data_IF_829182275609
#
_entry.id   IF_829182275609
#
_cell.length_a   1.000
_cell.length_b   1.000
_cell.length_c   1.000
_cell.angle_alpha   90.00
_cell.angle_beta   90.00
_cell.angle_gamma   90.00
#
_symmetry.space_group_name_H-M   'P 1'
#
loop_
_entity.id
_entity.type
_entity.pdbx_description
1 polymer ?
#
# COMPACT_ATOMS: atom_id res chain seq x y z
N UNK A 1 5.60 5.95 -17.93
CA UNK A 1 4.88 5.20 -18.06
C UNK A 1 3.95 4.64 -17.64
N UNK A 2 2.98 5.29 -18.15
CA UNK A 2 1.51 5.59 -17.81
C UNK A 2 1.16 4.45 -17.65
N UNK A 3 0.86 3.60 -18.53
CA UNK A 3 0.28 2.55 -19.09
C UNK A 3 0.61 1.26 -17.80
N UNK A 4 1.66 1.06 -16.63
CA UNK A 4 2.20 0.04 -15.70
C UNK A 4 0.95 0.76 -15.12
N UNK A 5 0.84 1.95 -14.81
CA UNK A 5 -0.07 1.90 -13.18
C UNK A 5 -1.38 1.92 -13.63
N UNK A 6 -1.97 2.17 -14.62
CA UNK A 6 -3.07 1.43 -15.55
C UNK A 6 -3.16 0.10 -14.86
N UNK A 7 -1.98 -0.75 -15.55
CA UNK A 7 -1.98 -2.07 -15.17
C UNK A 7 -2.23 -2.38 -13.99
N UNK A 8 -1.38 -1.85 -13.64
CA UNK A 8 -1.21 -2.42 -11.67
C UNK A 8 -2.82 -1.53 -11.06
N UNK A 9 -3.10 -1.08 -11.64
CA UNK A 9 -4.60 -0.74 -10.61
C UNK A 9 -5.72 -1.77 -11.05
N UNK A 10 -5.70 -2.18 -12.38
CA UNK A 10 -7.02 -3.07 -13.46
C UNK A 10 -6.52 -4.59 -12.25
N UNK A 11 -5.18 -4.92 -12.90
CA UNK A 11 -4.97 -6.23 -11.73
C UNK A 11 -5.28 -5.94 -10.33
N UNK A 12 -5.12 -5.08 -9.87
CA UNK A 12 -5.56 -5.03 -7.69
C UNK A 12 -3.93 -5.22 -7.48
N UNK A 13 -2.33 -5.05 -7.82
CA UNK A 13 -1.52 -5.36 -7.48
C UNK A 13 -1.19 -5.01 -5.77
N UNK A 14 0.20 -5.62 -5.31
CA UNK A 14 0.76 -5.27 -4.31
C UNK A 14 1.06 -3.66 -4.00
N UNK A 15 0.29 -3.38 -2.66
CA UNK A 15 1.11 -1.95 -2.65
C UNK A 15 2.56 -1.60 -2.31
N UNK A 16 2.83 -2.62 -2.76
CA UNK A 16 4.59 -2.55 -3.52
C UNK A 16 5.24 -1.78 -4.24
N UNK A 17 3.85 -1.70 -5.60
CA UNK A 17 4.13 -0.84 -6.81
C UNK A 17 4.25 0.45 -6.19
N UNK A 18 3.35 0.89 -5.34
CA UNK A 18 4.13 2.36 -4.90
C UNK A 18 5.11 2.77 -4.56
N UNK A 19 5.88 1.46 -4.17
CA UNK A 19 7.63 1.76 -3.92
C UNK A 19 8.29 1.83 -4.79
N UNK A 20 8.06 0.29 -5.20
CA UNK A 20 8.90 0.37 -6.32
C UNK A 20 9.23 1.24 -7.74
N UNK A 21 7.64 1.65 -8.34
CA UNK A 21 7.69 2.18 -8.83
C UNK A 21 8.22 3.59 -8.96
N UNK A 22 7.92 4.50 -7.57
CA UNK A 22 8.75 5.65 -7.33
C UNK A 22 10.59 5.65 -7.61
N UNK A 23 10.97 4.59 -7.20
CA UNK A 23 11.95 4.16 -7.44
C UNK A 23 12.99 3.78 -8.91
N UNK A 24 11.98 3.28 -9.63
CA UNK A 24 12.37 2.86 -10.85
C UNK A 24 12.57 4.20 -11.66
N UNK A 25 10.94 5.17 -11.85
CA UNK A 25 11.40 5.82 -12.67
C UNK A 25 12.48 7.23 -11.70
N UNK A 26 13.13 7.26 -10.44
CA UNK A 26 13.99 8.41 -10.19
C UNK A 26 15.48 7.61 -10.51
N UNK A 27 15.76 6.42 -11.19
CA UNK A 27 16.26 5.98 -12.04
C UNK A 27 16.68 6.21 -13.09
N UNK A 28 15.51 5.98 -13.65
CA UNK A 28 15.13 7.18 -15.21
C UNK A 28 15.34 8.34 -15.73
N UNK A 29 15.22 9.30 -14.09
CA UNK A 29 15.05 10.98 -14.35
C UNK A 29 13.83 11.22 -14.13
N UNK A 30 12.92 10.46 -14.02
CA UNK A 30 11.35 11.15 -14.34
C UNK A 30 11.04 11.27 -12.58
N UNK A 31 10.85 11.77 -11.88
CA UNK A 31 9.52 12.66 -10.69
C UNK A 31 8.16 11.63 -10.91
N UNK A 32 8.06 11.15 -10.01
CA UNK A 32 6.78 10.75 -9.58
C UNK A 32 5.80 10.73 -8.04
N UNK A 33 4.90 11.74 -8.67
CA UNK A 33 4.23 12.03 -6.81
C UNK A 33 2.94 10.73 -7.06
N UNK A 34 3.04 10.35 -5.76
CA UNK A 34 2.55 9.65 -5.35
C UNK A 34 0.74 9.49 -5.33
N UNK A 35 0.18 11.10 -5.72
CA UNK A 35 -0.79 12.29 -5.66
C UNK A 35 -1.71 11.17 -7.22
N UNK A 36 -0.95 11.20 -8.28
CA UNK A 36 -0.86 10.53 -9.60
C UNK A 36 -1.54 9.33 -9.61
N UNK A 37 -1.45 8.59 -8.77
CA UNK A 37 -1.88 7.29 -8.96
C UNK A 37 -3.85 6.91 -8.29
N UNK A 38 -4.38 8.26 -7.31
CA UNK A 38 -5.28 8.58 -7.27
C UNK A 38 -6.22 8.74 -8.86
N UNK A 39 -6.01 9.75 -9.41
CA UNK A 39 -5.97 9.76 -10.33
C UNK A 39 -6.37 9.18 -11.20
N UNK A 40 -5.31 7.94 -11.37
CA UNK A 40 -5.09 6.97 -12.60
C UNK A 40 -5.99 5.72 -12.03
N UNK A 41 -6.19 5.70 -10.41
CA UNK A 41 -6.98 4.94 -10.08
C UNK A 41 -8.58 5.48 -9.90
N UNK A 42 -8.86 6.51 -10.12
CA UNK A 42 -10.24 6.92 -10.51
C UNK A 42 -10.67 6.87 -11.68
N UNK A 43 -9.73 6.64 -12.79
CA UNK A 43 -10.21 6.76 -14.20
C UNK A 43 -9.76 4.96 -14.84
N UNK A 44 -9.44 3.96 -13.76
CA UNK A 44 -8.83 2.60 -14.20
C UNK A 44 -9.48 2.02 -13.24
N UNK A 45 -10.10 1.26 -13.65
CA UNK A 45 -11.77 -0.04 -12.86
C UNK A 45 -10.46 -1.15 -12.68
N UNK A 46 -10.93 -1.77 -11.70
CA UNK A 46 -10.36 -3.04 -11.18
C UNK A 46 -10.71 -4.45 -12.16
N UNK A 47 -10.28 -5.12 -12.92
CA UNK A 47 -10.45 -5.97 -13.58
C UNK A 47 -10.23 -7.66 -12.89
N UNK A 48 -9.79 -7.31 -11.95
CA UNK A 48 -9.28 -8.83 -11.56
C UNK A 48 -9.06 -8.87 -10.13
N UNK A 49 -9.69 -10.06 -9.61
CA UNK A 49 -9.50 -10.01 -7.79
C UNK A 49 -8.63 -10.98 -7.87
N UNK A 50 -7.26 -11.22 -7.76
CA UNK A 50 -6.26 -11.95 -8.00
C UNK A 50 -5.95 -12.29 -6.28
N UNK A 51 -5.88 -13.19 -5.97
CA UNK A 51 -5.85 -13.83 -4.31
C UNK A 51 -4.27 -12.72 -3.77
N UNK A 52 -4.87 -12.04 -2.27
CA UNK A 52 -5.55 -12.61 -1.50
C UNK A 52 -7.15 -11.64 -1.89
N UNK A 53 -7.21 -11.09 -2.78
CA UNK A 53 -8.38 -10.07 -2.83
C UNK A 53 -9.38 -11.22 -2.92
N UNK A 54 -9.41 -12.15 -3.92
CA UNK A 54 -10.38 -12.99 -4.37
C UNK A 54 -9.55 -14.21 -4.44
N UNK A 55 -10.43 -15.72 -4.97
CA UNK A 55 -10.54 -16.89 -5.30
C UNK A 55 -9.62 -17.23 -6.34
N UNK A 56 -9.00 -16.58 -7.23
CA UNK A 56 -8.27 -16.84 -8.47
C UNK A 56 -7.16 -16.66 -8.49
N UNK A 57 -5.90 -17.64 -8.90
CA UNK A 57 -4.73 -17.24 -8.92
C UNK A 57 -3.74 -16.76 -10.17
N UNK A 58 -2.63 -16.59 -10.16
CA UNK A 58 -1.38 -16.10 -11.54
C UNK A 58 -1.85 -17.23 -12.61
N UNK A 59 -2.03 -18.33 -12.00
CA UNK A 59 -2.42 -19.43 -13.16
C UNK A 59 -3.28 -19.25 -14.09
N UNK A 60 -4.67 -18.99 -13.20
CA UNK A 60 -6.18 -18.57 -13.63
C UNK A 60 -6.20 -17.24 -14.55
N UNK A 61 -4.84 -16.34 -14.59
CA UNK A 61 -4.81 -15.25 -15.42
C UNK A 61 -3.99 -15.45 -16.29
N UNK A 62 -2.89 -16.02 -16.30
CA UNK A 62 -2.69 -16.84 -17.57
C UNK A 62 -3.25 -17.55 -18.68
N UNK A 63 -4.17 -18.54 -17.71
CA UNK A 63 -4.97 -19.31 -18.84
C UNK A 63 -5.95 -18.58 -19.70
N UNK A 64 -6.63 -16.91 -18.61
CA UNK A 64 -7.43 -16.24 -18.99
C UNK A 64 -7.62 -15.80 -20.14
N UNK A 65 -5.90 -15.24 -20.23
CA UNK A 65 -4.73 -14.40 -21.34
C UNK A 65 -4.14 -13.77 -21.07
N UNK A 66 -3.49 -13.77 -19.57
CA UNK A 66 -2.66 -13.04 -19.22
C UNK A 66 -2.49 -11.60 -19.13
N UNK A 67 -1.87 -10.79 -18.33
CA UNK A 67 -0.96 -9.77 -18.39
C UNK A 67 -1.72 -8.56 -19.98
N UNK A 68 -1.74 -9.47 -20.91
CA UNK A 68 -1.81 -8.97 -22.50
C UNK A 68 -3.04 -9.12 -22.54
N UNK A 69 -4.38 -9.98 -22.40
CA UNK A 69 -5.50 -9.86 -21.97
C UNK A 69 -5.91 -8.63 -21.25
N UNK A 70 -5.13 -8.17 -20.12
CA UNK A 70 -6.01 -7.01 -19.19
C UNK A 70 -5.49 -5.81 -20.03
N UNK A 71 -4.28 -5.96 -20.48
CA UNK A 71 -3.67 -4.31 -21.33
C UNK A 71 -4.94 -4.50 -22.80
N UNK A 72 -4.94 -5.34 -23.55
CA UNK A 72 -5.83 -5.17 -24.28
C UNK A 72 -7.32 -5.08 -24.22
N UNK A 73 -7.49 -5.28 -22.65
CA UNK A 73 -9.65 -4.40 -21.56
C UNK A 73 -8.76 -2.98 -22.22
N UNK A 74 -8.14 -2.95 -21.51
CA UNK A 74 -7.73 -1.29 -21.16
C UNK A 74 -7.38 -0.21 -22.23
N UNK A 75 -6.75 -1.14 -23.27
CA UNK A 75 -7.17 -0.40 -24.68
C UNK A 75 -8.24 0.29 -25.00
N UNK A 76 -9.47 -0.88 -24.72
CA UNK A 76 -10.79 -0.62 -25.49
C UNK A 76 -11.13 1.02 -25.14
N UNK A 77 -10.94 1.37 -23.73
CA UNK A 77 -11.29 2.52 -23.94
C UNK A 77 -9.93 3.71 -23.40
N UNK A 78 -9.10 3.14 -24.20
CA UNK A 78 -7.95 4.25 -24.43
C UNK A 78 -7.39 4.75 -23.15
N UNK A 79 -6.91 3.98 -22.16
CA UNK A 79 -6.52 3.91 -21.07
C UNK A 79 -5.36 3.62 -20.81
N UNK A 80 -4.54 3.08 -22.48
CA UNK A 80 -2.98 2.96 -22.08
C UNK A 80 -2.91 3.59 -23.71
N UNK A 81 -1.33 3.70 -23.49
CA UNK A 81 -1.20 4.14 -24.43
C UNK A 81 0.08 2.98 -25.58
N UNK A 82 -0.70 2.37 -26.50
CA UNK A 82 -0.58 1.31 -27.37
C UNK A 82 0.35 1.83 -28.73
N UNK A 83 0.98 3.21 -28.27
CA UNK A 83 2.27 3.85 -29.46
C UNK A 83 3.32 3.21 -28.54
N UNK A 84 3.51 3.34 -27.49
CA UNK A 84 4.79 3.06 -26.61
C UNK A 84 5.74 1.94 -27.11
N UNK A 85 7.28 2.06 -26.82
CA UNK A 85 7.87 1.13 -27.63
C UNK A 85 8.09 0.02 -26.50
N UNK A 86 7.98 -0.92 -26.35
CA UNK A 86 8.56 -2.04 -25.39
C UNK A 86 9.77 -2.53 -25.55
N UNK A 87 10.20 -3.22 -24.86
CA UNK A 87 11.75 -4.19 -24.54
C UNK A 87 11.88 -5.32 -25.88
N UNK A 88 10.56 -5.62 -26.21
CA UNK A 88 10.45 -6.86 -27.07
C UNK A 88 11.04 -6.29 -28.66
N UNK A 89 11.30 -4.39 -28.98
CA UNK A 89 11.02 -3.65 -29.87
C UNK A 89 9.88 -3.35 -30.71
N UNK A 90 8.78 -3.68 -30.14
CA UNK A 90 7.53 -3.46 -30.80
C UNK A 90 6.73 -2.49 -29.72
N UNK A 91 5.91 -2.11 -30.74
CA UNK A 91 4.81 -1.09 -29.67
C UNK A 91 3.84 -2.25 -28.47
N UNK A 92 3.13 -1.73 -27.44
CA UNK A 92 2.51 -2.29 -26.84
C UNK A 92 0.86 -2.84 -27.17
N UNK A 93 0.68 -2.10 -28.57
CA UNK A 93 -0.54 -2.11 -29.31
C UNK A 93 -0.07 -3.50 -30.22
N UNK A 94 1.05 -3.58 -30.73
CA UNK A 94 1.32 -4.53 -31.57
C UNK A 94 1.75 -5.83 -30.57
N UNK A 95 2.19 -5.88 -29.56
CA UNK A 95 2.40 -7.29 -28.19
C UNK A 95 0.58 -7.50 -27.68
N UNK A 96 -0.02 -6.53 -27.92
CA UNK A 96 -1.34 -6.86 -27.54
C UNK A 96 -2.05 -7.12 -28.39
N UNK A 97 -1.85 -7.23 -29.85
CA UNK A 97 -3.03 -7.49 -30.82
C UNK A 97 -2.92 -9.53 -30.98
N UNK A 98 -4.62 -9.26 -31.12
CA UNK A 98 -5.11 -10.62 -30.62
C UNK A 98 -4.91 -11.60 -29.04
N UNK A 99 -4.51 -10.93 -28.19
CA UNK A 99 -4.45 -10.85 -26.90
C UNK A 99 -6.30 -10.93 -26.36
N UNK A 100 -6.36 -12.43 -26.44
CA UNK A 100 -8.13 -12.46 -25.99
C UNK A 100 -8.48 -13.23 -24.57
N UNK A 101 -9.15 -12.18 -23.87
CA UNK A 101 -9.38 -12.65 -22.44
C UNK A 101 -10.53 -13.47 -22.83
N UNK A 102 -9.87 -14.57 -22.32
CA UNK A 102 -10.49 -16.65 -22.41
C UNK A 102 -11.89 -16.57 -21.14
N UNK A 103 -11.71 -15.92 -20.40
CA UNK A 103 -12.41 -16.12 -18.72
C UNK A 103 -12.50 -14.75 -18.77
N UNK A 104 -14.01 -14.67 -18.54
CA UNK A 104 -14.90 -12.94 -17.99
C UNK A 104 -15.29 -13.22 -16.55
N UNK A 105 -14.95 -14.35 -15.79
CA UNK A 105 -14.71 -14.46 -14.42
C UNK A 105 -13.24 -14.29 -13.86
N UNK A 106 -12.15 -14.26 -14.58
CA UNK A 106 -10.80 -13.94 -14.10
C UNK A 106 -10.49 -12.65 -14.61
N UNK A 107 -10.45 -12.15 -15.74
CA UNK A 107 -10.24 -11.06 -16.07
C UNK A 107 -11.98 -10.61 -16.50
N UNK A 108 -12.36 -9.10 -15.87
CA UNK A 108 -13.85 -9.07 -15.76
C UNK A 108 -13.69 -7.98 -17.13
N UNK A 109 -14.50 -7.99 -18.21
CA UNK A 109 -14.49 -7.02 -19.43
C UNK A 109 -14.42 -5.70 -18.74
N UNK A 110 -13.94 -4.55 -19.96
CA UNK A 110 -13.72 -3.60 -19.37
C UNK A 110 -15.16 -2.37 -19.11
N UNK A 111 -16.46 -3.22 -19.46
CA UNK A 111 -17.58 -2.09 -19.43
C UNK A 111 -18.40 -3.22 -18.27
N UNK A 112 -17.56 -4.37 -17.27
CA UNK A 112 -18.47 -4.70 -16.60
C UNK A 112 -17.35 -5.14 -15.09
N UNK A 113 -16.73 -4.45 -14.94
CA UNK A 113 -15.27 -4.82 -13.55
C UNK A 113 -15.60 -4.54 -12.44
N UNK A 114 -15.08 -5.08 -11.75
CA UNK A 114 -15.32 -5.49 -9.98
C UNK A 114 -15.55 -4.30 -9.33
N UNK A 115 -14.93 -3.36 -10.07
CA UNK A 115 -15.06 -1.89 -9.22
C UNK A 115 -14.85 -0.86 -10.80
N UNK A 116 -15.19 0.11 -10.67
CA UNK A 116 -15.13 1.21 -11.69
C UNK A 116 -13.75 1.99 -10.70
N UNK A 117 -13.17 1.78 -10.02
CA UNK A 117 -11.65 2.70 -9.83
C UNK A 117 -10.81 1.77 -9.36
N UNK A 118 -9.64 1.80 -9.21
CA UNK A 118 -8.63 0.41 -9.12
C UNK A 118 -8.34 0.07 -7.65
N UNK A 119 -7.62 -1.11 -7.67
CA UNK A 119 -7.04 -1.65 -6.71
C UNK A 119 -6.24 -1.18 -5.57
N UNK A 120 -5.98 -0.31 -5.80
CA UNK A 120 -5.12 1.03 -4.82
C UNK A 120 -5.61 2.32 -4.95
N UNK A 121 -5.40 2.42 -3.40
CA UNK A 121 -5.32 4.11 -2.95
C UNK A 121 -4.28 4.62 -1.96
N UNK A 122 -4.37 5.67 -2.23
CA UNK A 122 -2.86 6.65 -1.58
C UNK A 122 -3.89 7.14 -0.41
N UNK A 123 -4.05 7.24 0.59
CA UNK A 123 -4.59 8.18 1.80
C UNK A 123 -3.35 9.17 2.42
N UNK A 124 -4.35 10.34 2.35
CA UNK A 124 -3.61 11.68 3.42
C UNK A 124 -3.97 11.87 4.38
N UNK A 125 -3.44 12.70 4.90
CA UNK A 125 -3.83 13.58 6.19
C UNK A 125 -2.89 13.58 7.15
N UNK A 126 -3.06 14.33 8.75
CA UNK A 126 -2.32 14.97 9.46
C UNK A 126 -1.32 13.85 10.31
N UNK A 127 -2.03 12.36 10.57
CA UNK A 127 -1.20 11.23 10.25
C UNK A 127 -0.08 10.19 9.00
N UNK A 128 -0.52 10.72 7.79
CA UNK A 128 -0.06 10.54 6.69
C UNK A 128 0.76 11.76 5.99
N UNK A 129 0.65 12.98 6.27
CA UNK A 129 0.92 14.18 5.29
C UNK A 129 2.04 13.72 3.77
N UNK A 130 2.67 13.11 3.89
CA UNK A 130 3.24 12.52 2.85
C UNK A 130 3.03 11.39 2.46
N UNK A 131 1.86 10.97 2.85
CA UNK A 131 0.85 9.85 2.10
C UNK A 131 1.22 8.28 2.99
N UNK A 132 0.20 7.44 2.99
CA UNK A 132 -0.05 6.02 2.82
C UNK A 132 -0.64 5.01 2.03
N UNK A 133 -0.04 3.96 1.82
CA UNK A 133 -0.87 3.34 0.55
C UNK A 133 -2.38 2.09 1.29
N UNK A 134 -2.49 1.62 0.85
CA UNK A 134 -3.62 1.01 0.49
C UNK A 134 -4.22 -0.15 -0.33
N UNK A 135 -4.18 -1.51 -0.31
CA UNK A 135 -5.01 -1.99 -1.25
C UNK A 135 -6.21 -2.80 -1.30
N UNK A 136 -6.83 -0.76 -1.86
CA UNK A 136 -8.36 -1.13 -1.70
C UNK A 136 -9.14 -2.11 -1.91
N UNK A 137 -9.05 -3.12 -3.47
CA UNK A 137 -9.13 -4.40 -3.88
C UNK A 137 -9.41 -5.62 -2.47
N UNK A 138 -8.77 -5.49 -1.80
CA UNK A 138 -8.28 -6.44 -0.41
C UNK A 138 -9.14 -6.07 0.46
N UNK A 139 -9.80 -4.92 0.42
CA UNK A 139 -10.22 -4.26 2.19
C UNK A 139 -12.10 -4.59 1.68
N UNK A 140 -12.38 -5.10 2.93
CA UNK A 140 -14.20 -5.18 2.90
C UNK A 140 -14.72 -4.02 2.73
N UNK A 141 -15.80 -4.11 2.15
CA UNK A 141 -16.36 -2.68 2.10
C UNK A 141 -16.89 -2.35 3.55
N UNK A 142 -17.58 -2.93 4.35
CA UNK A 142 -17.38 -2.51 5.52
C UNK A 142 -16.68 -1.50 6.44
N UNK A 143 -15.16 -2.10 6.22
CA UNK A 143 -14.06 -1.48 6.53
C UNK A 143 -13.06 -0.60 5.39
N UNK A 144 -14.16 -0.34 4.38
CA UNK A 144 -13.43 0.53 3.71
C UNK A 144 -13.67 2.52 4.08
N UNK A 145 -14.59 2.29 5.28
CA UNK A 145 -14.45 3.41 6.31
C UNK A 145 -14.10 2.94 7.42
N UNK A 146 -13.37 3.17 8.39
CA UNK A 146 -13.71 2.46 9.50
C UNK A 146 -12.94 3.98 10.96
N UNK A 147 -13.51 4.03 12.70
CA UNK A 147 -12.54 4.65 13.33
C UNK A 147 -12.88 3.45 14.50
N UNK A 148 -11.57 3.91 15.21
CA UNK A 148 -10.98 3.28 16.59
C UNK A 148 -9.87 3.52 17.04
N UNK A 149 -9.84 3.10 18.22
CA UNK A 149 -8.54 3.64 19.09
C UNK A 149 -7.20 2.81 18.85
N UNK A 150 -6.35 3.55 18.74
CA UNK A 150 -5.32 2.85 18.40
C UNK A 150 -4.89 2.26 19.48
N UNK A 151 -4.11 1.12 18.97
CA UNK A 151 -3.13 0.16 19.94
C UNK A 151 -1.43 -0.05 19.29
N UNK A 152 -0.38 0.41 19.90
CA UNK A 152 0.48 1.00 19.60
C UNK A 152 1.70 -0.11 20.27
N UNK A 153 2.14 -0.28 18.78
CA UNK A 153 3.64 -1.15 19.01
C UNK A 153 4.78 -0.57 18.45
N UNK A 154 6.03 -1.07 18.95
CA UNK A 154 7.01 -0.65 18.22
C UNK A 154 8.14 -1.25 17.05
N UNK A 155 7.53 -2.82 17.16
CA UNK A 155 7.93 -3.40 16.57
C UNK A 155 6.73 -4.76 16.00
N UNK A 156 7.19 -5.49 14.96
CA UNK A 156 6.05 -6.64 14.31
C UNK A 156 5.90 -7.72 15.36
N UNK A 157 6.92 -7.89 16.26
CA UNK A 157 6.88 -9.10 17.12
C UNK A 157 6.19 -8.39 18.41
N UNK A 158 6.12 -7.37 18.86
CA UNK A 158 5.24 -7.31 19.73
C UNK A 158 3.99 -7.08 19.65
N UNK A 159 4.08 -6.76 18.53
CA UNK A 159 2.47 -6.69 17.59
C UNK A 159 1.96 -8.09 17.90
N UNK A 160 2.45 -8.53 16.57
CA UNK A 160 2.52 -10.23 16.94
C UNK A 160 1.97 -11.03 18.37
N UNK A 161 2.69 -10.89 19.34
CA UNK A 161 2.32 -11.58 20.61
C UNK A 161 1.64 -10.69 20.88
N UNK A 162 0.71 -9.62 21.02
CA UNK A 162 -0.27 -9.49 21.66
C UNK A 162 -1.57 -10.04 20.60
N UNK A 163 -1.37 -9.75 19.64
CA UNK A 163 -2.75 -10.34 18.91
C UNK A 163 -2.93 -11.92 19.33
N UNK A 164 -1.63 -12.80 19.10
CA UNK A 164 -1.95 -14.16 19.54
C UNK A 164 -2.42 -14.14 20.88
N UNK A 165 -2.26 -13.71 22.44
CA UNK A 165 -2.50 -13.23 22.99
C UNK A 165 -3.97 -12.80 23.41
N UNK A 166 -4.88 -12.35 22.77
CA UNK A 166 -6.48 -12.15 22.42
C UNK A 166 -5.93 -10.51 23.15
N UNK A 167 -4.79 -9.49 23.28
CA UNK A 167 -5.29 -8.41 23.65
C UNK A 167 -5.67 -7.48 22.67
N UNK A 168 -5.85 -7.60 21.24
CA UNK A 168 -6.49 -6.95 20.27
C UNK A 168 -7.69 -7.09 20.13
N UNK A 169 -9.02 -6.36 20.03
CA UNK A 169 -10.80 -6.47 19.94
C UNK A 169 -10.93 -5.90 18.26
N UNK A 170 -12.25 -6.24 18.44
CA UNK A 170 -12.91 -5.39 17.39
C UNK A 170 -13.51 -4.26 17.46
N UNK A 171 -12.98 -3.18 16.47
CA UNK A 171 -12.77 -1.68 16.29
C UNK A 171 -11.32 -1.09 16.52
N UNK A 172 -10.66 -2.09 17.07
CA UNK A 172 -9.14 -1.48 17.07
C UNK A 172 -8.27 -0.93 16.02
N UNK A 173 -7.78 -0.57 16.00
CA UNK A 173 -6.80 -0.03 15.12
C UNK A 173 -4.99 -0.31 15.52
N UNK A 174 -4.39 -1.33 15.23
CA UNK A 174 -3.45 -1.73 15.33
C UNK A 174 -2.18 -0.70 14.36
N UNK A 175 -1.42 -0.10 15.34
CA UNK A 175 -0.51 0.94 14.69
C UNK A 175 1.15 -0.10 14.81
N UNK A 176 1.48 -0.28 14.12
CA UNK A 176 3.23 -0.53 14.22
C UNK A 176 4.43 -0.12 13.58
N UNK A 177 5.45 0.67 14.45
CA UNK A 177 5.69 1.79 13.65
C UNK A 177 7.42 1.04 14.20
N UNK A 178 8.08 2.52 13.56
CA UNK A 178 9.97 2.11 13.64
C UNK A 178 10.01 0.88 12.65
N UNK A 179 9.05 0.21 11.97
CA UNK A 179 9.02 -0.45 10.43
C UNK A 179 9.62 0.28 9.24
N UNK A 180 9.77 1.48 8.85
CA UNK A 180 9.69 2.63 7.66
C UNK A 180 11.50 2.28 7.32
N UNK A 181 11.57 2.96 6.27
CA UNK A 181 13.09 2.51 5.40
C UNK A 181 14.19 3.26 6.38
N UNK A 182 14.57 3.90 7.05
CA UNK A 182 15.22 4.24 8.20
C UNK A 182 15.30 3.48 9.25
N UNK A 183 13.91 3.11 10.34
CA UNK A 183 13.60 2.66 11.12
C UNK A 183 13.68 1.23 11.09
N UNK A 184 12.94 0.52 10.17
CA UNK A 184 13.55 -0.44 10.16
C UNK A 184 14.58 -0.88 8.90
N UNK A 185 15.57 -0.78 8.86
CA UNK A 185 16.18 -0.81 7.30
C UNK A 185 15.71 -1.84 6.52
N UNK A 186 15.61 -1.47 5.22
CA UNK A 186 15.50 -2.58 4.14
C UNK A 186 13.80 -2.95 4.21
N UNK A 187 13.10 -2.43 5.14
CA UNK A 187 11.58 -2.04 5.43
C UNK A 187 11.35 -3.74 4.70
N UNK A 188 10.67 -4.48 6.46
CA UNK A 188 10.64 -6.11 5.54
C UNK A 188 9.28 -5.76 5.65
N UNK A 189 8.77 -7.06 4.87
CA UNK A 189 7.32 -7.11 4.30
C UNK A 189 7.03 -8.06 5.48
N UNK A 190 5.69 -7.57 6.61
CA UNK A 190 5.48 -7.85 7.20
C UNK A 190 4.07 -8.76 6.95
N UNK A 191 3.70 -10.22 7.33
CA UNK A 191 2.61 -11.14 6.86
C UNK A 191 2.14 -11.19 7.68
N UNK A 192 2.70 -11.88 9.18
CA UNK A 192 2.15 -12.49 10.43
C UNK A 192 1.42 -11.72 11.12
N UNK A 193 1.71 -10.12 11.17
CA UNK A 193 0.36 -9.56 11.85
C UNK A 193 -0.88 -9.11 11.71
N UNK A 194 -0.75 -9.45 10.24
CA UNK A 194 -2.27 -9.69 9.06
C UNK A 194 -2.43 -10.99 9.42
N UNK A 195 -1.86 -12.18 9.26
CA UNK A 195 -2.30 -13.15 9.21
C UNK A 195 -2.72 -13.53 10.43
N UNK A 196 -2.09 -13.23 11.63
CA UNK A 196 -2.57 -13.47 13.11
C UNK A 196 -4.22 -12.80 13.51
N UNK A 197 -4.45 -11.60 12.49
CA UNK A 197 -5.91 -10.79 12.60
C UNK A 197 -6.70 -11.50 12.03
N UNK A 198 -6.55 -12.35 10.87
CA UNK A 198 -7.39 -12.89 9.77
C UNK A 198 -7.47 -14.28 11.03
N UNK A 199 -6.60 -15.16 11.31
CA UNK A 199 -6.74 -16.29 12.45
C UNK A 199 -7.54 -15.80 13.16
N UNK A 200 -7.39 -14.61 14.06
CA UNK A 200 -8.05 -14.46 15.24
C UNK A 200 -9.52 -13.98 15.19
N UNK A 201 -9.93 -14.21 13.40
CA UNK A 201 -11.50 -13.63 12.81
C UNK A 201 -11.55 -12.49 13.03
N UNK A 202 -10.60 -11.29 13.20
CA UNK A 202 -10.59 -9.71 13.51
C UNK A 202 -10.91 -9.30 11.91
N UNK A 203 -10.69 -10.00 10.97
CA UNK A 203 -9.97 -9.71 9.27
C UNK A 203 -10.99 -8.70 9.37
N UNK A 204 -12.46 -8.27 9.48
CA UNK A 204 -13.33 -7.29 8.81
C UNK A 204 -14.10 -6.68 10.10
N UNK A 205 -12.47 -6.26 11.52
CA UNK A 205 -13.28 -5.23 12.31
C UNK A 205 -12.04 -4.52 12.96
N UNK A 206 -11.05 -5.02 12.23
CA UNK A 206 -9.39 -4.52 12.61
C UNK A 206 -8.60 -3.73 11.84
N UNK A 207 -8.31 -2.60 11.65
CA UNK A 207 -7.32 -1.91 10.64
C UNK A 207 -5.95 -2.04 11.38
N UNK A 208 -5.25 -2.61 10.67
CA UNK A 208 -3.44 -2.32 10.81
C UNK A 208 -2.66 -0.89 9.91
N UNK A 209 -2.29 -0.35 10.34
CA UNK A 209 -1.10 0.45 10.34
C UNK A 209 0.42 0.99 10.49
N UNK A 210 0.58 1.02 9.36
CA UNK A 210 2.40 0.81 9.41
C UNK A 210 3.34 1.96 8.81
N UNK A 211 4.18 2.60 9.32
CA UNK A 211 5.48 2.89 8.39
C UNK A 211 6.22 2.38 7.50
N UNK A 212 6.09 0.59 7.91
CA UNK A 212 6.46 -0.24 6.79
C UNK A 212 5.84 -0.36 5.89
N UNK A 213 5.83 -2.39 5.48
CA UNK A 213 4.76 -2.62 4.39
C UNK A 213 4.37 -3.62 5.09
N UNK A 214 3.65 -3.74 4.02
CA UNK A 214 2.92 -5.25 4.05
C UNK A 214 2.91 -5.95 2.85
N UNK A 215 2.93 -7.91 3.43
CA UNK A 215 3.13 -8.71 2.46
C UNK A 215 1.94 -8.36 1.04
N UNK A 216 2.45 -8.95 -0.08
CA UNK A 216 1.55 -9.01 -0.86
C UNK A 216 0.22 -9.95 -0.96
N UNK A 217 0.37 -11.12 0.16
CA UNK A 217 -0.67 -11.95 0.36
C UNK A 217 -1.65 -11.26 2.06
N UNK A 218 -1.28 -9.69 2.12
CA UNK A 218 -2.47 -9.14 3.10
C UNK A 218 -3.69 -8.83 2.50
N UNK A 219 -4.81 -9.55 3.13
CA UNK A 219 -6.45 -9.29 3.10
C UNK A 219 -6.13 -8.09 4.31
N UNK A 220 -7.14 -7.10 4.10
CA UNK A 220 -8.27 -6.05 4.87
C UNK A 220 -7.55 -5.20 4.98
N UNK A 221 -8.03 -3.84 6.06
CA UNK A 221 -7.85 -2.69 5.96
C UNK A 221 -5.97 -2.48 6.20
N UNK A 222 -5.52 -2.77 5.61
CA UNK A 222 -3.89 -3.01 6.16
C UNK A 222 -3.17 -1.53 5.46
N UNK A 223 -2.66 -0.75 6.35
CA UNK A 223 -2.35 0.58 5.49
C UNK A 223 -0.81 0.60 5.60
N UNK A 224 -0.15 0.46 4.86
CA UNK A 224 0.99 0.60 4.92
C UNK A 224 2.10 1.82 4.27
N UNK A 225 3.35 1.93 4.29
CA UNK A 225 3.91 3.21 4.01
C UNK A 225 3.96 4.23 4.48
N UNK A 226 3.53 4.91 5.75
CA UNK A 226 3.01 6.43 6.34
C UNK A 226 4.45 6.68 6.64
N UNK A 227 3.92 8.33 5.87
CA UNK A 227 5.07 8.77 5.87
C UNK A 227 4.82 10.34 6.10
N UNK A 228 5.56 10.93 6.90
CA UNK A 228 6.93 10.60 7.29
C UNK A 228 7.01 9.43 8.27
N UNK A 229 7.91 8.51 8.30
CA UNK A 229 8.18 7.38 9.11
C UNK A 229 8.26 7.67 10.59
N UNK A 230 8.15 6.86 11.51
CA UNK A 230 7.93 6.97 12.75
C UNK A 230 10.13 7.47 13.65
N UNK A 231 10.68 7.34 13.12
CA UNK A 231 12.30 7.57 13.50
C UNK A 231 12.61 8.43 12.78
N UNK A 232 12.19 9.06 11.73
CA UNK A 232 11.72 10.42 11.03
C UNK A 232 11.11 11.87 11.89
N UNK A 233 10.43 11.46 12.67
CA UNK A 233 9.37 12.13 13.28
C UNK A 233 7.95 12.63 12.77
N UNK A 234 8.10 11.80 11.79
CA UNK A 234 6.27 11.24 11.15
C UNK A 234 5.36 11.60 12.45
N UNK A 235 4.34 11.75 12.29
CA UNK A 235 2.93 11.75 13.38
C UNK A 235 2.79 10.46 13.98
N UNK A 236 3.21 9.42 13.17
CA UNK A 236 2.78 8.35 13.59
C UNK A 236 3.86 7.59 14.69
N UNK A 237 4.70 8.34 14.98
CA UNK A 237 5.64 8.34 16.52
C UNK A 237 5.02 8.76 17.21
N UNK A 238 4.00 9.49 17.65
CA UNK A 238 3.38 10.41 18.87
C UNK A 238 1.78 9.87 19.01
N UNK A 239 1.40 8.79 18.37
CA UNK A 239 0.37 7.95 18.58
C UNK A 239 0.47 7.70 19.96
N UNK A 240 -0.66 7.74 20.88
CA UNK A 240 -0.56 6.97 22.04
C UNK A 240 -1.38 5.77 21.88
N UNK A 241 -1.50 4.46 22.73
CA UNK A 241 -2.39 4.14 23.06
C UNK A 241 -4.06 4.31 23.14
N UNK A 242 -5.19 4.49 22.42
CA UNK A 242 -6.42 4.63 23.03
C UNK A 242 -6.69 5.88 22.10
N UNK A 243 -5.88 6.65 21.28
CA UNK A 243 -5.71 7.63 20.49
C UNK A 243 -6.97 7.31 19.15
N UNK A 244 -8.12 8.06 19.08
CA UNK A 244 -8.96 7.54 17.72
C UNK A 244 -8.16 7.65 16.39
N UNK A 245 -7.94 7.02 14.95
CA UNK A 245 -7.80 7.23 14.20
C UNK A 245 -8.89 6.78 13.15
N UNK A 246 -9.28 7.81 12.53
CA UNK A 246 -10.48 7.65 11.18
C UNK A 246 -9.47 7.61 9.66
N UNK A 247 -9.86 6.28 9.63
CA UNK A 247 -9.82 5.89 8.17
C UNK A 247 -10.80 6.30 6.93
N UNK A 248 -10.80 6.77 6.22
CA UNK A 248 -12.15 6.96 4.97
C UNK A 248 -11.28 6.27 3.76
N UNK A 249 -11.34 5.08 3.12
CA UNK A 249 -10.35 5.15 1.89
C UNK A 249 -11.21 5.30 0.44
N UNK A 250 -12.35 6.03 0.44
CA UNK A 250 -13.46 6.19 -0.51
C UNK A 250 -12.74 8.03 -0.87
N UNK A 251 -12.74 8.39 0.06
CA UNK A 251 -12.18 9.77 0.31
C UNK A 251 -10.35 9.65 0.69
N UNK A 252 -10.07 9.19 0.48
CA UNK A 252 -8.23 8.67 0.31
C UNK A 252 -7.62 9.79 1.83
N UNK A 253 -8.45 9.48 2.79
CA UNK A 253 -8.08 10.19 3.97
C UNK A 253 -8.20 9.62 5.32
N UNK A 254 -6.64 10.28 6.16
CA UNK A 254 -6.47 9.48 7.55
C UNK A 254 -5.62 10.17 7.85
N UNK A 255 -6.68 9.97 9.18
CA UNK A 255 -6.74 11.13 10.56
C UNK A 255 -6.22 10.15 12.08
N UNK A 256 -5.46 11.06 12.78
CA UNK A 256 -5.11 11.17 13.95
C UNK A 256 -6.74 11.83 14.42
N UNK A 257 -7.42 11.72 15.45
CA UNK A 257 -8.03 12.77 15.95
C UNK A 257 -7.28 13.34 17.57
N UNK A 258 -6.59 14.06 17.01
CA UNK A 258 -5.85 14.51 18.17
C UNK A 258 -5.67 16.24 17.89
N UNK A 259 -5.52 17.35 18.87
CA UNK A 259 -5.99 18.29 18.62
C UNK A 259 -4.41 19.08 17.85
N UNK A 260 -4.04 19.55 17.08
CA UNK A 260 -2.73 20.49 16.32
C UNK A 260 -1.72 20.60 17.78
N UNK A 261 -2.31 21.26 18.96
CA UNK A 261 -2.01 21.82 20.12
C UNK A 261 -1.01 20.24 20.72
N UNK A 262 -1.86 19.75 21.43
CA UNK A 262 -1.74 18.19 21.80
C UNK A 262 -0.88 17.61 20.79
N UNK A 263 -0.56 17.22 19.94
CA UNK A 263 0.30 16.62 18.98
C UNK A 263 1.50 17.58 18.98
N UNK A 264 1.75 18.99 19.21
CA UNK A 264 2.92 19.53 19.33
C UNK A 264 3.57 19.90 20.40
N UNK A 265 2.70 19.44 21.61
CA UNK A 265 3.33 19.03 23.15
C UNK A 265 4.14 18.08 23.06
N UNK A 266 3.51 16.70 22.16
CA UNK A 266 3.90 15.32 22.25
C UNK A 266 5.01 15.56 21.36
N UNK A 267 5.23 16.31 20.31
CA UNK A 267 6.43 16.28 19.76
C UNK A 267 7.97 16.56 20.27
N UNK A 268 7.51 17.59 21.08
CA UNK A 268 8.46 18.15 22.68
C UNK A 268 8.86 17.39 23.68
N UNK A 269 7.78 16.68 23.94
CA UNK A 269 8.20 15.64 25.15
C UNK A 269 8.26 14.05 24.97
N UNK A 270 8.24 13.77 24.18
CA UNK A 270 8.20 11.92 23.41
C UNK A 270 9.37 11.90 22.84
N UNK A 271 10.41 11.37 23.17
CA UNK A 271 11.39 11.09 22.41
C UNK A 271 11.55 10.12 21.49
N UNK A 272 12.41 10.60 20.10
CA UNK A 272 11.87 9.31 18.94
C UNK A 272 12.85 8.34 19.69
N UNK A 273 12.71 7.00 19.38
CA UNK A 273 13.25 6.06 19.51
C UNK A 273 14.43 5.63 18.45
N UNK A 274 15.50 5.30 18.61
CA UNK A 274 16.38 4.72 17.68
C UNK A 274 16.72 3.21 17.90
N UNK A 275 16.91 2.44 16.96
CA UNK A 275 17.12 1.07 16.94
C UNK A 275 18.70 1.50 17.17
N UNK A 276 19.19 1.37 18.48
CA UNK A 276 20.95 1.42 18.45
C UNK A 276 21.66 0.38 17.74
N UNK A 277 20.84 -1.21 17.66
CA UNK A 277 21.56 -2.45 17.47
C UNK A 277 21.53 -2.25 15.88
N UNK A 278 21.54 -1.31 15.12
CA UNK A 278 21.74 -1.11 13.57
C UNK A 278 23.25 -0.92 13.25
N UNK A 279 24.05 -2.35 12.36
CA UNK A 279 25.35 -2.09 12.44
C UNK A 279 25.65 -2.57 10.86
N UNK A 280 26.97 -2.20 10.51
CA UNK A 280 27.47 -2.36 9.66
C UNK A 280 27.23 -1.38 8.14
N UNK A 281 26.39 -2.33 7.03
CA UNK A 281 25.29 -2.27 6.08
C UNK A 281 24.17 -1.29 6.00
N UNK A 282 23.49 -1.82 7.28
CA UNK A 282 22.43 -1.80 7.67
C UNK A 282 22.59 -0.10 8.24
N UNK A 283 23.42 0.45 8.96
CA UNK A 283 23.25 1.30 9.68
C UNK A 283 23.67 2.42 8.43
N UNK A 284 24.78 1.92 7.85
CA UNK A 284 24.71 3.07 6.68
C UNK A 284 23.29 3.34 5.81
N UNK A 285 23.35 2.89 5.24
CA UNK A 285 21.40 2.33 4.51
C UNK A 285 20.29 3.20 5.41
N UNK A 286 20.30 3.13 6.52
CA UNK A 286 19.33 3.83 7.05
C UNK A 286 19.67 5.14 7.32
N UNK A 287 21.51 5.64 6.92
CA UNK A 287 21.65 6.83 6.98
C UNK A 287 21.50 7.74 5.82
N UNK A 288 21.14 7.03 4.84
CA UNK A 288 21.43 7.26 3.19
C UNK A 288 19.65 7.32 2.72
N UNK A 289 18.67 6.09 3.12
CA UNK A 289 17.71 6.30 2.37
C UNK A 289 16.45 7.15 2.97
N UNK A 290 15.81 7.49 1.17
CA UNK A 290 14.42 8.29 1.57
C UNK A 290 13.66 7.68 1.68
N UNK A 291 12.25 9.01 2.22
CA UNK A 291 11.08 8.41 2.78
C UNK A 291 10.34 7.24 1.59
N UNK A 292 9.22 6.62 2.09
CA UNK A 292 8.55 5.46 1.21
C UNK A 292 7.92 6.35 0.34
N UNK A 293 7.43 7.51 0.80
CA UNK A 293 6.83 8.16 -0.51
C UNK A 293 7.39 8.56 -1.63
N UNK A 294 8.84 8.65 -1.91
CA UNK A 294 9.83 8.55 -1.98
C UNK A 294 10.70 6.99 -3.04
N UNK A 295 9.87 6.34 -2.96
CA UNK A 295 10.31 4.96 -3.27
C UNK A 295 11.66 4.43 -2.42
N UNK A 296 11.92 4.83 -1.00
CA UNK A 296 12.93 4.55 -0.24
C UNK A 296 13.83 4.07 -1.02
N UNK A 297 14.74 5.46 -1.98
CA UNK A 297 15.93 5.49 -2.53
C UNK A 297 17.25 6.11 -1.94
N UNK A 298 18.20 5.69 -2.44
CA UNK A 298 19.68 5.46 -1.18
C UNK A 298 19.95 6.89 -2.09
N UNK A 299 19.82 7.65 -1.23
CA UNK A 299 20.72 9.23 -1.97
C UNK A 299 22.18 9.26 -1.27
N UNK A 300 22.77 9.79 -2.56
CA UNK A 300 24.25 9.62 -2.12
C UNK A 300 25.08 10.83 -3.06
N UNK A 301 24.20 12.09 -3.17
CA UNK A 301 24.79 13.27 -3.05
C UNK A 301 24.87 13.99 -2.01
#
# INVERSE_FOLDING_TARGET
DVYKRQADMALGCSTNSMLHLPAIANECGVNINLDIANEISAKTPNLCHLAPAGHTYMEDLNEAGGVYAVLNELSKKNLIHTDCLTCTGKTVGENINGAVNRDPETIRPIDNPYSETGGIAVLKGNLAPDRCVVKRSAVAPEMLTHKGPARVFDSEEEAIKVIYEGGIKAGDVVVIRYEGPAGGPGMREMLSPTSAIQGAGLGSSVALITDGRFSGATRGAAIGHVSPEAVNGGTIAYIKDGDIISIDIPNYTITLEVSDEELEQRKKTMPIKKKDNIKGYLKRYAAMVSSADKGAIINYK
#
